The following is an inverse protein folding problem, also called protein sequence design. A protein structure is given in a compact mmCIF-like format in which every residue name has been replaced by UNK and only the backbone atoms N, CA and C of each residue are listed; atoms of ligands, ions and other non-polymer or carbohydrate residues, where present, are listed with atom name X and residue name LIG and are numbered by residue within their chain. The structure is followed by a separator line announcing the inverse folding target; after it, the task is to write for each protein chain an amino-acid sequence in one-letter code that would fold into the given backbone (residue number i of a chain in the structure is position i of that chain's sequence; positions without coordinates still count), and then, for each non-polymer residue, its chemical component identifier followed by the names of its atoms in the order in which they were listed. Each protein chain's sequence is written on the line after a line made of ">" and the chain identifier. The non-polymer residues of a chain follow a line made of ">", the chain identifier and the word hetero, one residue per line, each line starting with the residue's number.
data_IF_822736967680
#
_entry.id   IF_822736967680
#
_cell.length_a   1.000
_cell.length_b   1.000
_cell.length_c   1.000
_cell.angle_alpha   90.00
_cell.angle_beta   90.00
_cell.angle_gamma   90.00
#
_symmetry.space_group_name_H-M   'P 1'
#
loop_
_entity.id
_entity.type
_entity.pdbx_description
1 polymer ?
#
# COMPACT_ATOMS: atom_id res chain seq x y z
N UNK A 1 -21.05 0.09 12.54
CA UNK A 1 -22.24 0.85 11.97
C UNK A 1 -22.89 0.50 11.78
N UNK A 2 -22.59 -0.77 10.43
CA UNK A 2 -23.96 -1.37 9.41
C UNK A 2 -24.30 -2.24 10.82
N UNK A 3 -24.77 -2.59 11.76
CA UNK A 3 -25.41 -3.10 12.78
C UNK A 3 -26.05 -2.67 14.09
N UNK A 4 -26.00 -0.84 12.97
CA UNK A 4 -26.51 -0.22 14.43
C UNK A 4 -25.78 0.48 15.44
N UNK A 5 -24.89 0.12 15.15
CA UNK A 5 -23.55 0.42 16.59
C UNK A 5 -22.58 1.84 15.75
N UNK A 6 -22.86 2.61 17.01
CA UNK A 6 -21.53 4.02 16.93
C UNK A 6 -20.62 3.72 17.26
N UNK A 7 -19.39 4.01 16.91
CA UNK A 7 -18.15 3.75 17.35
C UNK A 7 -17.38 5.05 17.77
N UNK A 8 -17.10 4.96 19.06
CA UNK A 8 -15.90 6.19 18.89
C UNK A 8 -14.36 5.75 18.84
N UNK A 9 -13.74 6.53 18.65
CA UNK A 9 -12.13 6.03 18.78
C UNK A 9 -10.98 6.73 19.39
N UNK A 10 -10.53 6.63 20.04
CA UNK A 10 -9.84 7.42 21.05
C UNK A 10 -8.25 6.68 21.10
N UNK A 11 -7.68 7.42 20.73
CA UNK A 11 -5.85 7.04 20.46
C UNK A 11 -5.36 7.44 21.91
N UNK A 12 -4.77 6.53 22.61
CA UNK A 12 -4.03 6.81 23.81
C UNK A 12 -2.87 6.23 23.77
N UNK A 13 -1.51 6.82 24.39
CA UNK A 13 -0.30 6.75 24.62
C UNK A 13 0.12 6.17 25.82
N UNK A 14 -0.66 5.25 26.35
CA UNK A 14 -0.74 4.41 27.88
C UNK A 14 -0.12 3.24 27.92
N UNK A 15 1.43 3.25 27.70
CA UNK A 15 2.27 1.36 27.61
C UNK A 15 1.58 1.04 26.59
N UNK A 16 0.98 -0.18 26.51
CA UNK A 16 1.40 -0.64 25.37
C UNK A 16 -0.08 -0.66 24.81
N UNK A 17 -1.44 0.14 25.14
CA UNK A 17 -2.69 0.27 24.17
C UNK A 17 -2.18 1.74 23.84
N UNK A 18 -2.72 1.51 22.12
CA UNK A 18 -2.58 2.47 21.47
C UNK A 18 -3.98 3.19 20.73
N UNK A 19 -4.87 2.17 20.91
CA UNK A 19 -6.32 2.53 20.67
C UNK A 19 -7.47 1.74 21.34
N UNK A 20 -8.39 2.67 21.24
CA UNK A 20 -9.85 2.35 22.09
C UNK A 20 -10.65 2.42 21.49
N UNK A 21 -11.33 1.18 21.42
CA UNK A 21 -13.06 1.67 20.48
C UNK A 21 -13.80 1.04 21.21
N UNK A 22 -14.88 1.73 21.27
CA UNK A 22 -16.20 1.77 22.00
C UNK A 22 -17.44 1.76 21.13
N UNK A 23 -17.98 1.29 21.34
CA UNK A 23 -19.60 0.82 20.60
C UNK A 23 -20.49 0.89 21.24
N UNK A 24 -21.25 1.78 21.12
CA UNK A 24 -22.74 2.06 21.73
C UNK A 24 -23.49 1.62 20.54
N UNK A 25 -24.73 0.88 21.22
CA UNK A 25 -25.53 0.78 19.95
C UNK A 25 -26.43 1.71 20.21
N UNK A 26 -26.75 2.13 19.23
CA UNK A 26 -27.73 3.23 18.61
C UNK A 26 -28.15 3.08 17.50
N UNK A 27 -29.92 3.66 17.20
CA UNK A 27 -30.07 3.56 15.99
C UNK A 27 -29.79 4.57 14.68
N UNK A 28 -28.36 4.40 14.19
CA UNK A 28 -27.86 4.75 12.71
C UNK A 28 -28.31 4.18 11.60
N UNK A 29 -28.75 5.29 11.00
CA UNK A 29 -29.56 4.59 9.87
C UNK A 29 -28.59 5.11 8.63
N UNK A 30 -27.21 5.51 9.15
CA UNK A 30 -26.20 5.92 7.90
C UNK A 30 -25.67 4.54 6.92
N UNK A 31 -26.11 5.15 6.14
CA UNK A 31 -25.16 3.90 5.04
C UNK A 31 -24.30 4.30 5.36
N UNK A 32 -23.09 3.05 5.55
CA UNK A 32 -22.01 3.14 5.09
C UNK A 32 -21.28 2.71 3.77
N UNK A 33 -21.16 4.05 3.04
CA UNK A 33 -21.34 3.78 1.64
C UNK A 33 -19.59 2.63 1.10
N UNK A 34 -18.59 2.67 1.95
CA UNK A 34 -17.73 2.26 1.82
C UNK A 34 -17.74 0.87 2.05
N UNK A 35 -18.74 0.24 3.35
CA UNK A 35 -18.81 -1.18 3.69
C UNK A 35 -18.33 -2.02 2.94
N UNK A 36 -19.15 -2.07 2.02
CA UNK A 36 -19.22 -3.47 0.64
C UNK A 36 -17.81 -3.52 0.46
N UNK A 37 -17.31 -2.24 0.15
CA UNK A 37 -16.16 -2.21 -0.34
C UNK A 37 -14.91 -2.88 0.28
N UNK A 38 -14.71 -3.20 1.64
CA UNK A 38 -14.08 -3.93 2.25
C UNK A 38 -13.78 -5.57 1.78
N UNK A 39 -14.64 -6.50 1.75
CA UNK A 39 -14.57 -7.75 0.99
C UNK A 39 -13.98 -7.65 -0.32
N UNK A 40 -14.12 -6.46 -1.29
CA UNK A 40 -13.92 -7.30 -2.85
C UNK A 40 -12.56 -5.97 -2.98
N UNK A 41 -11.88 -4.90 -2.19
CA UNK A 41 -10.90 -4.62 -2.04
C UNK A 41 -9.48 -5.32 -1.87
N UNK A 42 -8.81 -4.92 -3.32
CA UNK A 42 -7.51 -6.10 -3.09
C UNK A 42 -6.03 -5.19 -3.85
N UNK A 43 -5.02 -5.37 -3.41
CA UNK A 43 -3.62 -5.16 -3.99
C UNK A 43 -3.35 -5.25 -5.56
N UNK A 44 -3.42 -4.42 -6.39
CA UNK A 44 -3.11 -4.96 -7.88
C UNK A 44 -1.97 -4.56 -8.66
N UNK A 45 -1.23 -5.76 -8.26
CA UNK A 45 0.20 -5.29 -8.80
C UNK A 45 0.76 -5.62 -9.99
N UNK A 46 -0.14 -5.71 -10.98
CA UNK A 46 -0.35 -5.93 -12.10
C UNK A 46 -0.12 -4.57 -13.50
N UNK A 47 0.17 -4.70 -14.31
CA UNK A 47 0.05 -3.36 -15.37
C UNK A 47 -1.04 -2.94 -15.62
N UNK A 48 -1.52 -1.40 -14.75
CA UNK A 48 -2.62 -0.91 -15.54
C UNK A 48 -2.99 -0.44 -16.68
N UNK A 49 -4.57 -0.09 -17.17
CA UNK A 49 -5.07 0.14 -18.28
C UNK A 49 -3.92 1.62 -19.41
N UNK A 50 -3.31 2.58 -18.30
CA UNK A 50 -2.96 3.33 -18.13
C UNK A 50 -4.09 4.21 -18.61
N UNK A 51 -5.31 4.32 -18.53
CA UNK A 51 -6.56 5.39 -18.63
C UNK A 51 -6.75 6.40 -17.52
N UNK A 52 -7.18 8.02 -18.05
CA UNK A 52 -6.52 8.53 -16.97
C UNK A 52 -7.59 9.06 -16.21
N UNK A 53 -7.23 9.19 -14.87
CA UNK A 53 -8.84 9.30 -13.87
C UNK A 53 -9.39 10.75 -13.93
N UNK A 54 -10.85 10.69 -13.74
CA UNK A 54 -11.45 11.59 -14.65
C UNK A 54 -10.66 13.05 -13.52
N UNK A 55 -11.10 14.27 -13.52
CA UNK A 55 -11.05 15.27 -12.22
C UNK A 55 -11.89 15.26 -11.19
N UNK A 56 -13.33 14.67 -11.67
CA UNK A 56 -14.41 14.66 -10.67
C UNK A 56 -13.77 13.53 -9.13
N UNK A 57 -13.18 12.57 -10.23
CA UNK A 57 -12.83 10.90 -9.25
C UNK A 57 -11.69 11.34 -8.43
N UNK A 58 -10.65 12.51 -9.38
CA UNK A 58 -9.21 12.83 -8.13
C UNK A 58 -10.26 14.22 -7.31
N UNK A 59 -10.69 15.03 -7.45
CA UNK A 59 -11.29 15.78 -6.02
C UNK A 59 -11.93 14.87 -5.03
N UNK A 60 -12.61 14.10 -5.46
CA UNK A 60 -13.35 13.12 -4.68
C UNK A 60 -12.20 12.40 -3.76
N UNK A 61 -10.80 11.72 -4.09
CA UNK A 61 -9.87 10.91 -3.62
C UNK A 61 -8.95 11.58 -2.92
N UNK A 62 -8.59 13.16 -3.47
CA UNK A 62 -8.46 14.23 -2.41
C UNK A 62 -8.73 14.74 -1.45
N UNK A 63 -10.33 14.70 -1.16
CA UNK A 63 -10.68 14.86 -0.32
C UNK A 63 -11.74 14.01 0.73
N UNK A 64 -10.88 12.70 0.89
CA UNK A 64 -10.85 11.77 1.46
C UNK A 64 -10.64 11.58 2.83
N UNK A 65 -9.47 12.85 3.08
CA UNK A 65 -9.04 13.24 4.36
C UNK A 65 -10.07 13.69 5.24
N UNK A 66 -10.43 13.41 6.52
CA UNK A 66 -11.27 14.36 7.40
C UNK A 66 -10.44 14.83 8.44
N UNK A 67 -9.26 14.93 8.24
CA UNK A 67 -8.68 15.19 9.29
C UNK A 67 -7.51 16.30 8.33
N UNK A 68 -6.62 17.51 9.46
CA UNK A 68 -5.80 18.60 9.01
C UNK A 68 -4.38 17.83 9.19
N UNK A 69 -4.47 16.61 10.01
CA UNK A 69 -3.13 15.94 10.26
C UNK A 69 -2.66 15.29 9.19
N UNK A 70 -3.66 14.81 8.62
CA UNK A 70 -2.88 13.89 6.81
C UNK A 70 -3.47 14.49 5.71
N UNK A 71 -2.55 14.64 4.90
CA UNK A 71 -2.62 15.17 3.60
C UNK A 71 -2.91 14.50 2.46
N UNK A 72 -3.37 14.28 1.68
CA UNK A 72 -3.50 13.53 0.22
C UNK A 72 -3.34 14.04 -0.55
N UNK A 73 -1.95 13.34 -1.36
CA UNK A 73 -1.21 14.26 -2.51
C UNK A 73 -1.50 13.40 -3.67
N UNK A 74 -2.12 13.68 -5.02
CA UNK A 74 -2.50 13.36 -5.72
C UNK A 74 -0.64 13.19 -7.33
N UNK A 75 0.00 13.06 -7.56
CA UNK A 75 0.99 13.28 -8.98
C UNK A 75 0.16 12.67 -9.97
N UNK A 76 0.13 13.12 -10.84
CA UNK A 76 -0.26 12.66 -12.14
C UNK A 76 1.16 12.37 -13.04
N UNK A 77 0.69 11.22 -13.52
CA UNK A 77 1.74 10.39 -14.29
C UNK A 77 2.57 11.36 -15.44
N UNK A 78 3.74 11.78 -15.44
CA UNK A 78 4.47 12.72 -16.42
C UNK A 78 4.77 13.90 -15.83
N UNK A 79 4.80 14.07 -14.04
CA UNK A 79 4.67 15.23 -13.70
C UNK A 79 6.06 15.20 -13.26
N UNK A 80 6.68 16.42 -12.70
CA UNK A 80 8.34 16.61 -12.12
C UNK A 80 8.18 15.73 -11.01
N UNK A 81 7.20 15.74 -10.50
CA UNK A 81 6.60 14.81 -8.83
C UNK A 81 6.75 13.83 -9.24
N UNK A 82 5.84 12.89 -9.84
CA UNK A 82 5.69 11.80 -10.63
C UNK A 82 7.04 11.33 -10.51
N UNK A 83 8.06 11.83 -11.34
CA UNK A 83 9.15 11.10 -12.04
C UNK A 83 10.36 11.04 -11.04
N UNK A 84 10.45 11.97 -9.91
CA UNK A 84 10.88 12.30 -8.79
C UNK A 84 10.57 10.97 -7.44
N UNK A 85 9.36 11.31 -7.69
CA UNK A 85 9.28 9.18 -6.55
C UNK A 85 9.05 8.49 -7.48
N UNK A 86 9.24 7.97 -8.49
CA UNK A 86 9.52 7.05 -9.34
C UNK A 86 11.09 6.90 -9.16
N UNK A 87 11.63 7.15 -9.06
CA UNK A 87 13.96 7.82 -9.06
C UNK A 87 13.43 7.46 -7.40
N UNK A 88 12.91 7.81 -6.24
CA UNK A 88 13.25 6.97 -4.93
C UNK A 88 13.08 5.81 -4.60
N UNK A 89 11.75 5.03 -5.81
CA UNK A 89 11.05 3.59 -5.19
C UNK A 89 13.00 2.97 -6.09
N UNK A 90 12.65 3.35 -7.52
CA UNK A 90 13.75 2.73 -7.96
C UNK A 90 15.17 2.29 -7.50
N UNK A 91 15.85 3.49 -6.73
CA UNK A 91 17.02 3.66 -5.18
C UNK A 91 16.04 2.87 -4.31
N UNK A 92 15.59 3.25 -3.98
CA UNK A 92 14.70 2.24 -2.57
C UNK A 92 15.20 0.51 -2.92
N UNK A 93 14.31 0.35 -4.06
CA UNK A 93 14.50 -1.41 -4.38
C UNK A 93 16.02 -1.70 -4.44
N UNK A 94 16.84 -1.13 -5.25
CA UNK A 94 18.41 -0.68 -5.23
C UNK A 94 18.75 -1.06 -4.14
N UNK A 95 18.48 -0.39 -3.08
CA UNK A 95 19.17 -0.65 -1.56
C UNK A 95 18.68 -1.59 -1.38
N UNK A 96 17.20 -2.14 -1.28
CA UNK A 96 16.98 -2.99 -0.21
C UNK A 96 17.08 -4.78 -0.88
N UNK A 97 17.26 -5.19 -2.34
CA UNK A 97 17.89 -5.92 -3.00
C UNK A 97 19.25 -5.68 -2.82
N UNK A 98 19.94 -5.30 -2.91
CA UNK A 98 21.76 -5.70 -2.19
C UNK A 98 22.06 -5.87 -0.89
N UNK A 99 20.51 -5.43 0.19
CA UNK A 99 21.14 -5.57 1.17
C UNK A 99 20.50 -7.41 1.60
N UNK A 100 21.47 -8.21 2.10
CA UNK A 100 21.60 -9.61 2.01
C UNK A 100 20.59 -10.22 3.27
N UNK A 101 20.81 -9.38 4.97
CA UNK A 101 19.11 -9.79 5.51
C UNK A 101 17.90 -9.15 5.21
N UNK A 102 17.81 -8.02 4.46
CA UNK A 102 16.49 -7.81 3.85
C UNK A 102 15.85 -8.78 2.84
N UNK A 103 17.03 -9.36 1.85
CA UNK A 103 16.86 -10.59 0.84
C UNK A 103 16.13 -12.03 1.71
N UNK A 104 17.17 -12.52 2.54
CA UNK A 104 16.80 -13.50 3.33
C UNK A 104 15.87 -13.53 4.67
N UNK A 105 15.44 -12.36 4.60
CA UNK A 105 13.93 -12.42 5.26
C UNK A 105 12.92 -12.22 4.16
N UNK A 106 12.66 -11.64 3.24
CA UNK A 106 11.86 -12.08 2.12
C UNK A 106 11.70 -13.43 2.00
N UNK A 107 12.93 -13.91 1.51
CA UNK A 107 12.77 -15.56 1.08
C UNK A 107 11.80 -16.49 2.24
N UNK A 108 12.24 -15.69 3.59
CA UNK A 108 11.41 -16.88 4.80
C UNK A 108 10.05 -16.33 4.16
N UNK A 109 9.40 -15.56 4.38
CA UNK A 109 8.01 -15.09 3.80
C UNK A 109 7.38 -15.26 2.57
N UNK A 110 8.34 -15.97 1.50
CA UNK A 110 7.32 -16.46 0.38
C UNK A 110 6.90 -18.00 0.32
N UNK A 111 6.07 -18.04 -0.37
CA UNK A 111 5.53 -19.21 -0.45
C UNK A 111 5.23 -19.48 -1.92
N UNK A 112 6.27 -20.50 -2.15
CA UNK A 112 6.86 -20.77 -3.42
C UNK A 112 5.77 -21.61 -4.37
N UNK A 113 5.05 -22.25 -3.84
CA UNK A 113 3.97 -23.18 -5.24
C UNK A 113 2.95 -23.40 -4.54
N UNK A 114 1.89 -23.99 -4.65
CA UNK A 114 0.30 -24.07 -4.29
C UNK A 114 0.40 -25.17 -2.49
N UNK A 115 1.30 -25.68 -2.58
CA UNK A 115 1.30 -26.77 -1.91
C UNK A 115 2.19 -26.22 -0.63
N UNK A 116 2.99 -25.61 -0.37
CA UNK A 116 3.63 -24.72 0.30
C UNK A 116 2.98 -23.44 1.04
N UNK A 117 2.20 -23.05 0.27
CA UNK A 117 1.05 -21.81 0.49
C UNK A 117 0.11 -22.40 1.35
N UNK A 118 -0.24 -23.23 0.99
CA UNK A 118 -1.83 -24.24 1.31
C UNK A 118 -0.99 -25.07 3.06
N UNK A 119 0.24 -25.52 3.02
CA UNK A 119 0.39 -26.16 4.45
C UNK A 119 0.58 -24.50 5.66
N UNK A 120 1.50 -23.67 4.57
CA UNK A 120 1.70 -22.58 5.90
C UNK A 120 0.31 -21.30 6.46
N UNK A 121 -0.08 -21.51 5.62
CA UNK A 121 -1.61 -20.62 5.41
C UNK A 121 -1.08 -19.10 5.65
N UNK A 122 0.28 -18.80 5.91
CA UNK A 122 0.72 -17.60 5.94
C UNK A 122 2.12 -16.82 4.96
N UNK A 123 2.20 -15.56 4.91
CA UNK A 123 3.15 -15.12 3.75
C UNK A 123 2.82 -14.59 2.83
N UNK A 124 3.79 -14.32 1.61
CA UNK A 124 3.48 -14.65 0.20
C UNK A 124 3.36 -15.62 -0.46
N UNK A 125 2.28 -15.59 -1.24
CA UNK A 125 2.01 -17.07 -2.07
C UNK A 125 2.51 -16.49 -3.60
N UNK A 126 3.09 -17.25 -4.00
CA UNK A 126 3.93 -17.15 -5.42
C UNK A 126 2.63 -16.74 -6.78
N UNK A 127 1.53 -16.80 -6.23
CA UNK A 127 0.41 -16.55 -6.90
C UNK A 127 0.30 -14.61 -7.49
N UNK A 128 1.22 -14.45 -5.69
CA UNK A 128 0.69 -12.64 -5.95
C UNK A 128 2.09 -11.92 -6.80
N UNK A 129 2.89 -12.51 -6.96
CA UNK A 129 4.05 -12.59 -7.94
C UNK A 129 3.92 -12.94 -9.48
N UNK A 130 2.40 -13.53 -9.94
CA UNK A 130 1.97 -13.70 -10.90
C UNK A 130 3.11 -14.86 -11.47
N UNK A 131 3.49 -15.95 -10.41
CA UNK A 131 4.27 -16.88 -10.96
C UNK A 131 3.50 -18.03 -11.09
N UNK A 132 3.96 -19.15 -11.98
CA UNK A 132 3.24 -20.37 -12.02
C UNK A 132 3.27 -21.48 -10.92
N UNK A 133 2.32 -22.12 -10.94
CA UNK A 133 2.82 -23.40 -9.45
C UNK A 133 3.51 -24.49 -10.09
N UNK A 134 4.75 -24.17 -9.64
CA UNK A 134 6.13 -24.65 -10.14
C UNK A 134 6.50 -25.55 -9.14
N UNK A 135 7.25 -26.82 -9.39
CA UNK A 135 7.81 -27.53 -8.18
C UNK A 135 9.08 -26.55 -7.42
N UNK A 136 8.71 -26.90 -6.29
CA UNK A 136 9.68 -25.92 -5.26
C UNK A 136 10.62 -25.52 -5.46
N UNK A 137 11.73 -26.09 -5.74
CA UNK A 137 12.83 -25.94 -6.09
C UNK A 137 13.21 -25.27 -7.51
N UNK A 138 12.18 -25.36 -8.28
CA UNK A 138 12.65 -24.64 -9.62
C UNK A 138 11.85 -22.96 -9.00
N UNK A 139 10.85 -22.93 -8.37
CA UNK A 139 10.43 -22.17 -8.13
C UNK A 139 11.19 -21.09 -7.16
N UNK A 140 12.07 -21.52 -6.05
CA UNK A 140 13.46 -21.29 -5.38
C UNK A 140 14.19 -20.20 -6.50
N UNK A 141 14.52 -21.54 -7.40
CA UNK A 141 15.62 -20.66 -8.54
C UNK A 141 14.82 -19.17 -9.11
N UNK A 142 13.72 -19.56 -9.48
CA UNK A 142 13.11 -18.17 -10.57
C UNK A 142 13.38 -17.49 -9.42
N UNK A 143 12.63 -17.46 -8.36
CA UNK A 143 12.58 -16.28 -7.40
C UNK A 143 14.44 -15.55 -6.98
N UNK A 144 15.37 -16.37 -7.01
CA UNK A 144 16.62 -15.81 -6.88
C UNK A 144 16.85 -14.96 -7.79
N UNK A 145 16.29 -15.17 -9.44
CA UNK A 145 16.55 -14.59 -10.51
C UNK A 145 15.87 -12.68 -10.41
N UNK A 146 14.60 -12.98 -9.78
CA UNK A 146 13.55 -11.87 -9.49
C UNK A 146 14.20 -10.77 -8.69
N UNK A 147 15.32 -11.35 -7.22
CA UNK A 147 15.80 -10.66 -6.46
C UNK A 147 16.81 -10.40 -6.61
N UNK A 148 17.09 -9.57 -8.35
CA UNK A 148 17.90 -9.13 -8.94
C UNK A 148 17.39 -7.14 -8.57
N UNK A 149 18.24 -6.61 -8.47
CA UNK A 149 17.60 -4.77 -8.25
C UNK A 149 17.21 -4.19 -10.25
N UNK A 150 17.96 -5.19 -11.02
CA UNK A 150 17.72 -5.02 -12.22
C UNK A 150 16.53 -5.11 -12.90
N UNK A 151 16.62 -6.45 -12.69
CA UNK A 151 14.83 -7.61 -12.96
C UNK A 151 13.73 -7.20 -12.21
N UNK A 152 14.03 -6.20 -11.11
CA UNK A 152 12.86 -5.49 -10.31
C UNK A 152 12.67 -4.05 -10.63
N UNK A 153 13.76 -3.34 -11.06
CA UNK A 153 13.83 -1.93 -11.46
C UNK A 153 12.95 -2.32 -12.55
N UNK A 154 13.31 -2.85 -13.59
CA UNK A 154 12.97 -2.73 -14.71
C UNK A 154 10.77 -3.10 -14.77
N UNK A 155 10.64 -4.31 -13.90
CA UNK A 155 9.21 -4.42 -13.76
C UNK A 155 8.26 -3.67 -13.08
N UNK A 156 9.21 -3.07 -12.00
CA UNK A 156 8.10 -1.82 -11.37
C UNK A 156 8.46 -0.54 -12.21
N UNK A 157 9.35 -0.34 -12.56
CA UNK A 157 9.24 0.59 -13.68
C UNK A 157 8.05 0.70 -14.60
N UNK A 158 7.72 -0.30 -15.06
CA UNK A 158 6.56 -0.63 -16.07
C UNK A 158 5.59 -0.55 -15.50
N UNK A 159 5.41 -0.90 -14.41
CA UNK A 159 4.20 -1.13 -13.54
C UNK A 159 3.64 0.76 -13.16
N UNK A 160 4.86 1.21 -13.25
CA UNK A 160 4.58 3.05 -12.39
C UNK A 160 4.68 3.20 -13.85
N UNK A 161 5.17 3.44 -15.13
CA UNK A 161 4.47 3.92 -16.20
C UNK A 161 3.40 3.80 -16.74
N UNK A 162 2.63 2.41 -16.21
CA UNK A 162 1.22 2.04 -16.51
C UNK A 162 0.67 2.89 -15.86
N UNK A 163 0.72 3.23 -14.60
CA UNK A 163 -0.34 4.09 -13.66
C UNK A 163 -0.70 5.56 -14.35
N UNK A 164 -1.66 6.18 -13.93
CA UNK A 164 -2.36 7.53 -13.94
C UNK A 164 -1.41 8.43 -13.25
N UNK A 165 -1.58 8.06 -11.54
CA UNK A 165 -1.15 8.84 -10.42
C UNK A 165 -0.34 8.12 -9.92
N UNK A 166 0.38 8.68 -8.94
CA UNK A 166 0.96 8.61 -7.12
C UNK A 166 -0.12 9.00 -6.27
N UNK A 167 -0.05 8.14 -5.23
CA UNK A 167 -0.55 9.20 -4.24
C UNK A 167 0.23 9.07 -3.06
N UNK A 168 0.52 10.22 -2.63
CA UNK A 168 1.59 10.12 -1.37
C UNK A 168 0.30 10.63 -0.32
N UNK A 169 0.86 10.19 0.91
CA UNK A 169 0.46 10.48 1.96
C UNK A 169 0.96 11.02 3.17
N UNK A 170 0.76 12.25 3.29
CA UNK A 170 2.21 12.61 4.59
C UNK A 170 1.07 12.90 6.16
N UNK A 171 2.07 13.20 7.12
CA UNK A 171 1.79 13.70 8.42
C UNK A 171 2.97 14.54 8.88
N UNK A 172 2.59 15.57 9.80
CA UNK A 172 3.23 16.43 10.82
C UNK A 172 4.51 15.97 11.17
N UNK A 173 4.15 14.97 12.03
CA UNK A 173 4.88 14.15 12.97
C UNK A 173 5.19 12.94 12.99
N UNK A 174 6.47 12.52 13.32
CA UNK A 174 6.61 11.45 13.10
C UNK A 174 6.34 10.21 14.30
N UNK A 175 5.20 10.30 14.31
CA UNK A 175 4.65 9.68 16.10
C UNK A 175 3.56 8.90 15.49
N UNK A 176 3.53 8.02 16.73
CA UNK A 176 1.95 6.79 16.90
C UNK A 176 0.42 7.13 16.46
N UNK A 177 0.29 8.68 16.82
CA UNK A 177 -0.61 9.14 16.62
C UNK A 177 -1.03 9.33 15.44
N UNK A 178 0.08 10.19 14.68
CA UNK A 178 -0.31 10.59 13.36
C UNK A 178 -0.12 8.53 12.17
N UNK A 179 0.61 8.23 12.96
CA UNK A 179 0.89 6.61 12.17
C UNK A 179 -0.49 6.09 12.30
N UNK A 180 -1.05 6.16 13.13
CA UNK A 180 -2.55 5.82 13.35
C UNK A 180 -3.39 6.46 12.35
N UNK A 181 -3.34 7.82 12.29
CA UNK A 181 -4.42 8.87 11.65
C UNK A 181 -4.25 8.31 10.03
N UNK A 182 -2.93 8.16 9.74
CA UNK A 182 -2.54 8.17 8.30
C UNK A 182 -3.26 6.74 7.78
N UNK A 183 -3.14 5.70 8.55
CA UNK A 183 -3.29 4.41 8.46
C UNK A 183 -4.59 4.27 8.15
N UNK A 184 -5.45 5.01 8.92
CA UNK A 184 -7.38 5.07 8.95
C UNK A 184 -7.61 6.34 7.65
N UNK A 185 -6.94 7.29 7.37
CA UNK A 185 -7.07 7.84 6.09
C UNK A 185 -6.81 7.44 4.50
N UNK A 186 -5.64 6.36 5.02
CA UNK A 186 -5.06 5.33 3.59
C UNK A 186 -6.00 4.45 3.44
N UNK A 187 -6.70 3.74 4.79
CA UNK A 187 -7.54 2.54 4.07
C UNK A 187 -8.90 3.16 3.84
N UNK A 188 -9.07 4.79 3.89
CA UNK A 188 -10.60 4.79 3.48
C UNK A 188 -10.59 5.62 2.24
N UNK A 189 -9.34 5.97 2.22
CA UNK A 189 -9.04 6.31 0.38
C UNK A 189 -8.69 5.09 -0.53
N UNK A 190 -8.47 4.01 -0.10
CA UNK A 190 -8.54 2.98 -0.66
C UNK A 190 -10.03 2.06 -0.97
N UNK A 191 -10.98 1.98 0.02
CA UNK A 191 -12.49 1.78 -0.08
C UNK A 191 -12.74 2.58 -0.92
N UNK A 192 -12.61 3.94 -1.13
CA UNK A 192 -13.10 5.04 -2.10
C UNK A 192 -12.26 4.55 -3.76
N UNK A 193 -11.64 4.58 -3.39
CA UNK A 193 -10.89 4.26 -5.26
C UNK A 193 -11.50 2.77 -5.59
N UNK A 194 -11.33 1.70 -4.76
CA UNK A 194 -12.10 0.54 -5.21
C UNK A 194 -13.70 0.84 -5.68
N UNK A 195 -14.63 2.01 -4.80
CA UNK A 195 -15.67 2.35 -5.28
C UNK A 195 -15.82 3.13 -6.48
N UNK A 196 -15.12 3.79 -6.65
CA UNK A 196 -14.83 4.30 -7.73
C UNK A 196 -14.06 3.73 -9.09
N UNK A 197 -13.89 2.09 -8.80
CA UNK A 197 -12.91 1.48 -9.30
C UNK A 197 -11.78 1.40 -10.27
N UNK A 198 -11.15 2.35 -9.44
CA UNK A 198 -9.79 2.80 -8.85
C UNK A 198 -9.02 1.41 -8.42
N UNK A 199 -7.78 1.09 -9.36
CA UNK A 199 -6.86 -0.34 -8.79
C UNK A 199 -5.58 0.44 -8.42
N UNK A 200 -5.30 0.12 -7.31
CA UNK A 200 -4.17 0.77 -6.25
C UNK A 200 -2.93 -0.47 -6.00
N UNK A 201 -1.78 -0.26 -6.01
CA UNK A 201 -0.65 -1.28 -5.31
C UNK A 201 0.24 -0.18 -4.54
N UNK A 202 1.00 -0.57 -3.48
CA UNK A 202 1.75 -0.19 -2.63
C UNK A 202 3.16 0.26 -3.34
N UNK A 203 4.25 1.12 -3.18
CA UNK A 203 5.01 1.52 -3.42
C UNK A 203 5.98 2.16 -2.41
N UNK A 204 6.05 1.71 -1.32
CA UNK A 204 6.91 2.00 0.04
C UNK A 204 8.36 1.78 0.00
N UNK A 205 9.44 1.37 -0.68
CA UNK A 205 10.52 1.52 -0.43
C UNK A 205 10.86 2.68 -0.14
N UNK A 206 10.90 4.11 -0.21
CA UNK A 206 11.53 5.02 -0.02
C UNK A 206 11.08 5.34 1.48
N UNK A 207 9.91 4.99 2.11
CA UNK A 207 9.54 5.20 3.29
C UNK A 207 10.09 4.05 4.32
N UNK A 208 10.60 2.87 3.81
CA UNK A 208 11.18 1.85 4.68
C UNK A 208 12.71 2.14 4.84
N UNK A 209 13.51 2.90 4.04
CA UNK A 209 14.77 3.29 4.00
C UNK A 209 15.08 4.65 4.93
N UNK A 210 15.71 4.63 6.08
CA UNK A 210 15.77 5.68 6.59
C UNK A 210 16.55 7.39 5.86
N UNK A 211 17.62 6.59 5.55
CA UNK A 211 17.68 8.04 4.51
C UNK A 211 17.17 8.61 3.12
N UNK A 212 16.43 7.98 2.46
CA UNK A 212 15.53 7.74 1.63
C UNK A 212 14.06 8.78 2.45
N UNK A 213 14.07 8.06 3.74
CA UNK A 213 12.46 8.83 4.04
C UNK A 213 13.02 10.10 4.84
N UNK A 214 14.27 10.42 5.02
CA UNK A 214 14.45 11.85 5.62
C UNK A 214 14.54 12.64 4.56
N UNK A 215 14.87 12.50 3.06
CA UNK A 215 15.36 13.19 2.18
C UNK A 215 14.67 13.58 1.49
N UNK A 216 13.28 12.63 1.40
CA UNK A 216 11.95 12.50 0.75
C UNK A 216 10.66 13.55 1.47
N UNK A 217 11.24 14.09 2.54
CA UNK A 217 10.35 14.86 3.70
C UNK A 217 10.82 16.44 3.45
N UNK A 218 12.22 16.59 2.99
CA UNK A 218 13.16 17.70 2.35
C UNK A 218 12.37 18.40 1.06
N UNK A 219 11.68 17.52 0.18
CA UNK A 219 11.44 17.73 -1.11
C UNK A 219 10.18 17.85 -1.38
#
# INVERSE_FOLDING_TARGET
>A
QKRGYNVTFDIRKDGEVFAILTCAKEKNDSVLEMFDQISVRQTNRKIYSGEKISSDIIGVLESVSWTDCVKVHLFPNRSDSFDLLKNYIVNGNTIQLRDKVFKNELKKWMRYNYKHAMETKDGLSYSVFGAPDLPRFVSELVMETCLNPLIQNRSDSKKIESSSHFALFTVPENDIINWIMLGRVLQRFLLKATQCGIACAFMNQPCEIAELSVTLRQN
#
